data_IF_015086253166
#
_entry.id   IF_015086253166
#
_cell.length_a   1.000
_cell.length_b   1.000
_cell.length_c   1.000
_cell.angle_alpha   90.00
_cell.angle_beta   90.00
_cell.angle_gamma   90.00
#
_symmetry.space_group_name_H-M   'P 1'
#
loop_
_entity.id
_entity.type
_entity.pdbx_description
1 polymer ?
#
# COMPACT_ATOMS: atom_id res chain seq x y z
N UNK A 1 13.58 19.81 17.54
CA UNK A 1 14.77 18.57 17.48
C UNK A 1 15.12 18.21 18.95
N UNK A 2 14.25 16.85 19.01
CA UNK A 2 14.16 16.06 20.30
C UNK A 2 15.17 14.95 19.88
N UNK A 3 16.01 14.71 19.86
CA UNK A 3 17.13 13.67 19.93
C UNK A 3 16.69 12.54 20.80
N UNK A 4 15.50 11.58 20.86
CA UNK A 4 15.19 10.30 21.65
C UNK A 4 16.90 9.72 21.40
N UNK A 5 16.92 9.20 22.97
CA UNK A 5 18.19 8.59 23.00
C UNK A 5 18.25 7.10 22.43
N UNK A 6 19.62 6.74 22.43
CA UNK A 6 19.84 5.20 21.79
C UNK A 6 19.47 4.48 22.76
N UNK A 7 18.88 3.65 22.84
CA UNK A 7 17.95 2.58 23.82
C UNK A 7 18.29 1.23 22.84
N UNK A 8 19.35 0.38 23.51
CA UNK A 8 20.20 -1.20 23.92
C UNK A 8 18.21 -1.47 23.52
N UNK A 9 19.16 -3.22 22.19
CA UNK A 9 18.38 -4.10 22.13
C UNK A 9 17.08 -4.58 21.49
N UNK A 10 16.43 -3.24 21.02
CA UNK A 10 15.15 -3.36 20.12
C UNK A 10 14.91 -4.63 19.13
N UNK A 11 14.15 -5.17 19.60
CA UNK A 11 13.95 -6.71 18.71
C UNK A 11 13.30 -6.11 17.45
N UNK A 12 14.20 -6.71 16.54
CA UNK A 12 13.68 -6.33 14.83
C UNK A 12 12.76 -7.13 14.45
N UNK A 13 11.20 -6.54 14.75
CA UNK A 13 10.23 -7.11 14.76
C UNK A 13 10.04 -7.59 12.85
N UNK A 14 10.46 -6.63 11.80
CA UNK A 14 10.54 -7.41 10.27
C UNK A 14 11.50 -8.35 10.42
N UNK A 15 12.85 -8.45 11.12
CA UNK A 15 13.90 -9.73 10.45
C UNK A 15 12.91 -10.93 11.45
N UNK A 16 12.17 -10.58 12.53
CA UNK A 16 11.49 -11.88 13.10
C UNK A 16 10.34 -12.38 12.30
N UNK A 17 9.81 -11.84 11.87
CA UNK A 17 8.68 -11.70 10.99
C UNK A 17 9.42 -13.08 9.54
N UNK A 18 10.16 -11.96 9.07
CA UNK A 18 10.60 -12.65 7.44
C UNK A 18 11.43 -14.33 8.28
N UNK A 19 11.86 -14.45 9.36
CA UNK A 19 12.59 -15.57 9.82
C UNK A 19 11.62 -16.69 9.77
N UNK A 20 10.33 -16.10 10.89
CA UNK A 20 9.42 -16.92 10.93
C UNK A 20 8.88 -17.53 9.47
N UNK A 21 8.22 -16.14 8.52
CA UNK A 21 7.90 -16.99 7.20
C UNK A 21 8.76 -18.06 6.44
N UNK A 22 10.38 -18.07 6.93
CA UNK A 22 11.28 -18.40 5.66
C UNK A 22 11.54 -19.97 6.65
N UNK A 23 11.19 -19.99 7.81
CA UNK A 23 11.28 -20.98 8.72
C UNK A 23 9.92 -22.14 8.56
N UNK A 24 8.54 -21.44 8.35
CA UNK A 24 7.31 -21.81 7.91
C UNK A 24 7.73 -22.67 6.32
N UNK A 25 7.82 -21.96 5.28
CA UNK A 25 7.62 -22.35 3.95
C UNK A 25 8.98 -23.63 4.17
N UNK A 26 10.00 -23.40 5.04
CA UNK A 26 11.07 -24.88 4.62
C UNK A 26 10.32 -25.51 5.52
N UNK A 27 9.47 -25.58 6.37
CA UNK A 27 8.79 -27.14 7.05
C UNK A 27 7.95 -27.11 6.23
N UNK A 28 7.54 -27.06 4.78
CA UNK A 28 6.84 -27.86 4.35
C UNK A 28 5.36 -28.22 4.53
N UNK A 29 4.65 -27.07 5.33
CA UNK A 29 3.50 -27.58 6.20
C UNK A 29 2.22 -26.80 5.44
N UNK A 30 1.41 -27.11 5.51
CA UNK A 30 0.22 -26.81 4.83
C UNK A 30 -0.54 -25.27 5.54
N UNK A 31 -1.12 -24.37 5.14
CA UNK A 31 -1.80 -23.46 5.95
C UNK A 31 -3.74 -23.82 5.25
N UNK A 32 -4.34 -23.85 5.82
CA UNK A 32 -5.94 -24.00 5.18
C UNK A 32 -6.65 -22.97 5.55
N UNK A 33 -7.63 -22.32 4.85
CA UNK A 33 -8.42 -21.46 5.45
C UNK A 33 -9.76 -21.74 5.07
N UNK A 34 -10.64 -21.96 5.10
CA UNK A 34 -12.07 -22.10 4.95
C UNK A 34 -12.18 -23.95 5.00
N UNK A 35 -13.42 -24.19 4.10
CA UNK A 35 -13.58 -25.80 3.69
C UNK A 35 -13.45 -25.45 2.18
N UNK A 36 -13.20 -27.07 1.87
CA UNK A 36 -13.16 -26.58 0.34
C UNK A 36 -14.56 -27.45 -0.14
N UNK A 37 -15.44 -27.92 0.37
CA UNK A 37 -16.33 -28.27 -0.43
C UNK A 37 -17.50 -26.51 -0.64
N UNK A 38 -16.56 -25.42 0.11
CA UNK A 38 -17.22 -24.11 -0.20
C UNK A 38 -16.85 -23.69 -1.55
N UNK A 39 -15.93 -24.22 -2.02
CA UNK A 39 -15.43 -23.56 -3.35
C UNK A 39 -16.47 -24.06 -4.55
N UNK A 40 -15.97 -22.82 -5.35
CA UNK A 40 -17.30 -23.25 -6.58
C UNK A 40 -16.86 -24.73 -7.24
N UNK A 41 -16.29 -24.78 -7.43
CA UNK A 41 -15.57 -26.30 -7.99
C UNK A 41 -14.19 -27.52 -7.22
N UNK A 42 -14.03 -28.30 -6.98
CA UNK A 42 -13.27 -29.04 -6.06
C UNK A 42 -11.66 -28.07 -6.58
N UNK A 43 -10.84 -27.91 -5.44
CA UNK A 43 -9.71 -27.15 -5.67
C UNK A 43 -8.99 -28.11 -6.77
N UNK A 44 -8.48 -29.34 -6.73
CA UNK A 44 -7.91 -29.47 -7.47
C UNK A 44 -8.29 -29.48 -9.37
N UNK A 45 -9.52 -29.56 -9.79
CA UNK A 45 -10.05 -28.56 -11.15
C UNK A 45 -9.59 -26.93 -10.93
N UNK A 46 -9.67 -26.41 -9.81
CA UNK A 46 -9.29 -25.07 -9.79
C UNK A 46 -7.43 -24.81 -10.02
N UNK A 47 -6.88 -25.42 -9.35
CA UNK A 47 -5.62 -25.56 -10.01
C UNK A 47 -5.04 -25.58 -11.29
N UNK A 48 -5.94 -26.36 -12.04
CA UNK A 48 -5.61 -26.79 -13.43
C UNK A 48 -6.48 -26.06 -14.48
N UNK A 49 -7.10 -24.74 -13.66
CA UNK A 49 -7.64 -23.87 -14.82
C UNK A 49 -6.76 -23.20 -15.95
N UNK A 50 -7.45 -22.88 -17.22
CA UNK A 50 -6.95 -21.85 -18.34
C UNK A 50 -7.62 -21.26 -18.70
N UNK A 51 -7.32 -20.32 -19.30
CA UNK A 51 -8.31 -19.53 -20.48
C UNK A 51 -9.19 -20.12 -21.12
N UNK A 52 -9.57 -21.49 -21.04
CA UNK A 52 -10.53 -22.23 -22.25
C UNK A 52 -11.30 -22.93 -21.16
N UNK A 53 -11.04 -23.04 -20.11
CA UNK A 53 -12.57 -23.57 -19.37
C UNK A 53 -13.53 -23.52 -18.92
N UNK A 54 -14.72 -24.21 -19.09
CA UNK A 54 -15.92 -23.83 -19.52
C UNK A 54 -16.63 -22.63 -18.59
N UNK A 55 -15.86 -22.64 -17.04
CA UNK A 55 -16.50 -22.04 -16.16
C UNK A 55 -15.71 -20.61 -16.00
N UNK A 56 -14.35 -20.23 -16.55
CA UNK A 56 -13.51 -18.95 -16.63
C UNK A 56 -14.11 -18.37 -17.52
N UNK A 57 -15.06 -17.17 -16.35
CA UNK A 57 -14.92 -15.75 -17.47
C UNK A 57 -13.84 -15.16 -18.20
N UNK A 58 -13.18 -14.66 -17.38
CA UNK A 58 -11.75 -14.03 -17.28
C UNK A 58 -11.06 -14.37 -16.79
N UNK A 59 -9.36 -14.00 -17.40
CA UNK A 59 -7.89 -14.24 -16.85
C UNK A 59 -7.50 -12.99 -16.72
N UNK A 60 -7.05 -12.67 -15.32
CA UNK A 60 -6.08 -11.34 -14.94
C UNK A 60 -4.26 -11.72 -14.62
N UNK A 61 -3.74 -12.05 -15.87
CA UNK A 61 -2.17 -12.47 -15.37
C UNK A 61 -1.56 -11.30 -15.13
N UNK A 62 -1.62 -10.15 -14.77
CA UNK A 62 -0.45 -8.97 -15.06
C UNK A 62 0.41 -9.04 -13.74
N UNK A 63 -0.31 -10.40 -12.64
CA UNK A 63 0.20 -9.70 -11.35
C UNK A 63 1.80 -10.70 -11.37
N UNK A 64 2.52 -10.29 -10.36
CA UNK A 64 3.76 -10.37 -10.27
C UNK A 64 3.92 -11.87 -9.66
N UNK A 65 2.87 -12.14 -8.50
CA UNK A 65 3.25 -13.73 -7.83
C UNK A 65 1.94 -14.49 -7.98
N UNK A 66 0.60 -13.76 -8.74
CA UNK A 66 -0.12 -14.81 -8.86
C UNK A 66 -0.51 -14.26 -10.06
N UNK A 67 -1.85 -15.43 -10.53
CA UNK A 67 -2.82 -15.13 -11.63
C UNK A 67 -3.98 -15.19 -11.02
N UNK A 68 -5.16 -14.26 -11.57
CA UNK A 68 -7.10 -14.22 -11.02
C UNK A 68 -7.65 -14.93 -12.10
N UNK A 69 -8.50 -15.57 -11.71
CA UNK A 69 -9.56 -16.44 -12.75
C UNK A 69 -10.97 -15.65 -12.01
N UNK A 70 -11.22 -15.24 -13.09
CA UNK A 70 -12.89 -15.26 -12.36
C UNK A 70 -13.58 -16.24 -13.23
N UNK A 71 -14.23 -16.91 -12.38
CA UNK A 71 -15.05 -18.16 -12.52
C UNK A 71 -16.50 -18.15 -12.36
N UNK A 72 -17.35 -18.62 -12.92
CA UNK A 72 -18.72 -18.48 -12.77
C UNK A 72 -18.71 -20.08 -12.80
N UNK A 73 -19.97 -19.96 -11.29
CA UNK A 73 -20.44 -21.46 -11.07
C UNK A 73 -21.25 -21.23 -9.74
N UNK A 74 -22.01 -21.83 -9.69
CA UNK A 74 -23.50 -21.89 -8.77
C UNK A 74 -24.09 -21.26 -9.17
N UNK A 75 -24.06 -20.47 -10.34
CA UNK A 75 -25.04 -18.93 -9.94
C UNK A 75 -24.37 -17.43 -9.49
N UNK A 76 -23.39 -17.84 -9.42
CA UNK A 76 -21.84 -16.61 -8.75
C UNK A 76 -21.00 -16.54 -9.63
N UNK A 77 -20.08 -15.42 -9.06
CA UNK A 77 -18.77 -14.98 -9.84
C UNK A 77 -17.52 -15.29 -9.07
N UNK A 78 -16.61 -16.13 -8.58
CA UNK A 78 -15.85 -15.97 -8.04
C UNK A 78 -13.79 -15.44 -7.87
N UNK A 79 -13.70 -15.08 -7.10
CA UNK A 79 -11.99 -14.67 -7.85
C UNK A 79 -11.32 -16.21 -7.10
N UNK A 80 -10.78 -16.97 -7.89
CA UNK A 80 -9.93 -17.80 -7.75
C UNK A 80 -7.99 -17.08 -8.47
N UNK A 81 -7.51 -16.95 -6.93
CA UNK A 81 -6.14 -16.62 -7.35
C UNK A 81 -4.90 -17.54 -6.80
N UNK A 82 -4.01 -17.99 -7.62
CA UNK A 82 -3.24 -19.07 -8.08
C UNK A 82 -1.92 -18.44 -7.81
N UNK A 83 -0.98 -19.03 -6.87
CA UNK A 83 0.19 -18.83 -7.11
C UNK A 83 1.04 -19.03 -8.13
N UNK A 84 1.84 -18.43 -8.26
CA UNK A 84 2.90 -18.70 -9.76
C UNK A 84 3.86 -20.05 -9.37
N UNK A 85 4.03 -20.62 -10.01
CA UNK A 85 5.14 -21.69 -10.09
C UNK A 85 6.58 -20.83 -10.10
N UNK A 86 6.66 -19.87 -10.60
CA UNK A 86 7.88 -18.95 -10.33
C UNK A 86 7.53 -17.95 -9.88
N UNK A 87 7.89 -16.78 -8.35
CA UNK A 87 7.61 -15.79 -8.23
C UNK A 87 8.24 -14.65 -8.64
N UNK A 88 8.21 -13.84 -8.77
CA UNK A 88 8.40 -12.71 -10.16
C UNK A 88 9.61 -11.53 -9.33
N UNK A 89 8.89 -11.66 -8.09
CA UNK A 89 10.13 -11.20 -7.11
C UNK A 89 10.80 -11.29 -5.86
N UNK A 90 11.74 -11.17 -6.46
CA UNK A 90 13.55 -11.52 -5.85
C UNK A 90 13.63 -11.12 -4.49
N UNK A 91 13.02 -10.35 -3.54
CA UNK A 91 13.07 -10.66 -2.43
C UNK A 91 12.23 -11.13 -0.96
N UNK A 92 13.07 -11.28 -0.02
CA UNK A 92 12.31 -12.43 1.25
C UNK A 92 10.68 -12.28 0.91
N UNK A 93 10.48 -10.60 0.66
CA UNK A 93 8.74 -10.28 1.55
C UNK A 93 8.23 -10.81 0.04
N UNK A 94 8.90 -10.60 -1.24
CA UNK A 94 8.00 -11.29 -2.50
C UNK A 94 8.14 -12.56 -2.68
N UNK A 95 9.40 -13.58 -2.16
CA UNK A 95 8.93 -14.54 -2.10
C UNK A 95 7.81 -15.34 -1.11
N UNK A 96 7.89 -14.66 0.22
CA UNK A 96 7.04 -15.08 1.14
C UNK A 96 5.73 -14.46 0.94
N UNK A 97 5.34 -13.36 0.10
CA UNK A 97 4.18 -13.07 -0.19
C UNK A 97 2.62 -13.85 -0.21
N UNK A 98 2.72 -15.13 -0.74
CA UNK A 98 1.72 -15.64 -0.88
C UNK A 98 1.37 -16.10 0.62
N UNK A 99 2.34 -16.94 1.52
CA UNK A 99 2.29 -17.45 2.37
C UNK A 99 1.83 -16.52 3.19
N UNK A 100 2.02 -15.11 3.35
CA UNK A 100 1.47 -14.09 3.87
C UNK A 100 0.58 -13.79 3.78
N UNK A 101 -0.17 -13.52 2.58
CA UNK A 101 -1.92 -13.60 1.97
C UNK A 101 -2.39 -14.60 2.67
N UNK A 102 -1.87 -15.43 2.73
CA UNK A 102 -3.44 -16.93 3.50
C UNK A 102 -3.05 -16.73 4.74
N UNK A 103 -1.96 -16.32 5.18
CA UNK A 103 -1.67 -15.80 6.60
C UNK A 103 -2.55 -14.93 7.29
N UNK A 104 -2.80 -14.43 6.33
CA UNK A 104 -3.41 -13.29 6.83
C UNK A 104 -5.09 -13.09 6.40
N UNK A 105 -5.40 -13.73 5.53
CA UNK A 105 -6.79 -14.44 4.91
C UNK A 105 -7.14 -15.15 6.40
N UNK A 106 -6.73 -15.84 6.76
CA UNK A 106 -6.78 -16.90 8.05
C UNK A 106 -7.26 -15.66 9.02
N UNK A 107 -6.51 -14.79 9.78
CA UNK A 107 -6.68 -14.11 10.54
C UNK A 107 -7.80 -12.91 10.25
N UNK A 108 -7.95 -12.46 9.07
CA UNK A 108 -8.82 -11.71 8.82
C UNK A 108 -10.52 -11.98 8.36
N UNK A 109 -10.49 -13.56 9.25
CA UNK A 109 -11.92 -14.14 9.27
C UNK A 109 -12.73 -13.66 10.38
N UNK A 110 -11.14 -13.37 11.74
CA UNK A 110 -12.33 -12.65 13.02
C UNK A 110 -12.61 -11.05 12.71
N UNK A 111 -11.74 -10.74 12.10
CA UNK A 111 -12.19 -9.29 12.16
C UNK A 111 -13.33 -8.94 10.56
N UNK A 112 -13.75 -9.64 9.63
CA UNK A 112 -15.10 -9.37 8.82
C UNK A 112 -15.93 -8.49 9.24
N UNK A 113 -15.48 -7.51 7.96
CA UNK A 113 -15.81 -6.02 8.25
C UNK A 113 -15.87 -5.47 6.32
N UNK A 114 -16.75 -4.39 6.23
CA UNK A 114 -17.20 -3.81 5.00
C UNK A 114 -15.79 -3.46 4.47
N UNK A 115 -15.59 -3.14 2.74
CA UNK A 115 -14.19 -2.90 2.24
C UNK A 115 -12.84 -3.92 2.57
N UNK A 116 -13.47 -4.98 2.88
CA UNK A 116 -12.44 -6.58 2.65
C UNK A 116 -12.73 -7.47 2.14
N UNK A 117 -11.87 -7.67 1.16
CA UNK A 117 -12.45 -9.18 0.40
C UNK A 117 -12.40 -10.22 1.30
N UNK A 118 -13.61 -11.07 1.52
CA UNK A 118 -13.55 -12.33 2.18
C UNK A 118 -13.16 -13.48 1.65
N UNK A 119 -12.67 -14.39 2.65
CA UNK A 119 -12.17 -15.98 2.39
C UNK A 119 -12.91 -16.90 2.21
N UNK A 120 -13.07 -17.66 0.50
CA UNK A 120 -13.73 -18.81 0.93
C UNK A 120 -12.97 -20.21 0.89
N UNK A 121 -11.78 -19.79 0.66
CA UNK A 121 -10.37 -21.15 0.92
C UNK A 121 -9.50 -20.37 0.42
N UNK A 122 -8.49 -21.05 1.09
CA UNK A 122 -7.22 -21.00 0.34
C UNK A 122 -6.25 -22.24 0.88
N UNK A 123 -5.42 -22.20 0.66
CA UNK A 123 -4.30 -23.26 0.52
C UNK A 123 -2.91 -22.58 0.33
N UNK A 124 -1.44 -23.15 0.91
CA UNK A 124 -0.50 -22.40 0.89
C UNK A 124 0.12 -23.93 0.15
N UNK A 125 0.00 -24.94 0.28
CA UNK A 125 0.77 -25.99 -0.45
C UNK A 125 -0.46 -26.06 -2.07
N UNK A 126 -1.45 -25.75 -2.53
CA UNK A 126 -2.20 -25.89 -3.71
C UNK A 126 -1.74 -24.98 -4.77
N UNK A 127 -1.59 -23.37 -3.73
CA UNK A 127 -1.22 -22.14 -4.21
C UNK A 127 -2.27 -21.63 -4.26
N UNK A 128 -3.34 -22.07 -4.07
CA UNK A 128 -5.09 -21.35 -4.19
C UNK A 128 -5.47 -20.31 -3.17
N UNK A 129 -6.54 -19.24 -3.24
CA UNK A 129 -6.79 -18.16 -2.53
C UNK A 129 -8.33 -18.32 -3.26
N UNK A 130 -9.22 -18.48 -2.82
CA UNK A 130 -10.88 -18.45 -3.20
C UNK A 130 -11.79 -17.46 -2.42
N UNK A 131 -12.14 -16.20 -3.39
CA UNK A 131 -13.29 -15.24 -2.55
C UNK A 131 -14.58 -15.08 -3.47
N UNK A 132 -14.84 -14.37 -3.66
CA UNK A 132 -16.62 -14.13 -4.00
C UNK A 132 -16.35 -12.37 -4.83
N UNK A 133 -16.27 -12.62 -5.90
CA UNK A 133 -16.16 -11.71 -7.37
C UNK A 133 -16.22 -10.34 -6.94
N UNK A 134 -15.24 -9.71 -6.67
CA UNK A 134 -16.00 -8.02 -6.17
C UNK A 134 -16.43 -7.58 -8.15
N UNK A 135 -17.57 -7.42 -7.64
CA UNK A 135 -18.02 -6.55 -9.58
C UNK A 135 -17.80 -4.82 -9.29
N UNK A 136 -16.43 -4.75 -8.86
CA UNK A 136 -15.77 -2.95 -9.36
C UNK A 136 -15.28 -2.74 -9.73
N UNK A 137 -14.78 -1.80 -10.21
CA UNK A 137 -13.84 -0.81 -11.56
C UNK A 137 -12.58 -0.52 -10.47
N UNK A 138 -11.11 -0.71 -11.09
CA UNK A 138 -10.59 0.63 -10.68
C UNK A 138 -10.94 1.79 -10.68
N UNK A 139 -9.85 2.01 -8.99
CA UNK A 139 -10.36 3.39 -8.62
C UNK A 139 -9.70 4.65 -9.39
N UNK A 140 -9.59 5.26 -10.15
CA UNK A 140 -9.16 5.92 -11.26
C UNK A 140 -9.11 7.60 -10.35
N UNK A 141 -10.47 7.77 -9.71
CA UNK A 141 -10.68 9.12 -9.10
C UNK A 141 -11.40 9.20 -7.13
N UNK A 142 -11.16 9.76 -6.90
CA UNK A 142 -11.54 10.01 -5.23
C UNK A 142 -12.74 10.83 -5.44
N UNK A 143 -13.70 10.50 -4.56
CA UNK A 143 -14.49 11.27 -3.78
C UNK A 143 -14.53 11.32 -2.30
N UNK A 144 -15.10 12.49 -1.85
CA UNK A 144 -15.28 11.83 -0.54
C UNK A 144 -15.86 10.69 0.42
N UNK A 145 -16.69 10.30 0.12
CA UNK A 145 -17.24 9.38 0.49
C UNK A 145 -16.11 7.71 0.26
N UNK A 146 -15.72 7.39 -1.04
CA UNK A 146 -14.65 6.79 -1.39
C UNK A 146 -13.22 7.02 0.04
N UNK A 147 -12.84 7.95 0.12
CA UNK A 147 -11.99 8.61 0.70
C UNK A 147 -11.91 7.81 2.08
N UNK A 148 -13.38 8.22 2.74
CA UNK A 148 -13.37 8.01 4.11
C UNK A 148 -13.89 6.64 4.26
N UNK A 149 -14.25 5.33 3.37
CA UNK A 149 -14.19 4.22 3.32
C UNK A 149 -12.73 3.64 3.41
N UNK A 150 -11.94 4.32 2.30
CA UNK A 150 -10.57 3.84 2.27
C UNK A 150 -9.93 4.01 4.13
N UNK A 151 -9.69 5.07 4.27
CA UNK A 151 -9.40 5.79 5.50
C UNK A 151 -9.73 4.30 6.97
N UNK A 152 -11.36 4.61 7.23
CA UNK A 152 -12.05 3.94 7.99
C UNK A 152 -11.55 2.02 8.20
N UNK A 153 -11.33 1.87 6.69
CA UNK A 153 -10.49 0.38 6.49
C UNK A 153 -9.63 0.29 7.13
N UNK A 154 -8.35 1.27 6.66
CA UNK A 154 -7.09 1.15 6.76
C UNK A 154 -6.99 1.76 8.48
N UNK A 155 -7.62 2.26 9.51
CA UNK A 155 -7.45 2.48 10.74
C UNK A 155 -8.10 0.95 11.46
N UNK A 156 -9.32 0.84 10.77
CA UNK A 156 -9.60 -0.75 11.82
C UNK A 156 -8.43 -1.84 11.11
N UNK A 157 -7.50 -1.65 10.03
CA UNK A 157 -7.07 -2.61 10.24
C UNK A 157 -5.56 -2.22 10.95
N UNK A 158 -4.91 -0.93 11.11
CA UNK A 158 -3.93 -0.74 12.25
C UNK A 158 -4.46 -0.84 13.50
N UNK A 159 -5.99 -0.75 14.41
CA UNK A 159 -6.34 -0.91 15.43
C UNK A 159 -6.21 -2.10 15.75
N UNK A 160 -6.83 -3.39 14.38
CA UNK A 160 -6.28 -4.66 14.82
C UNK A 160 -4.64 -5.22 15.06
N UNK A 161 -3.68 -4.07 14.99
CA UNK A 161 -2.60 -4.28 14.70
C UNK A 161 -1.99 -4.84 13.41
N UNK A 162 -2.64 -4.82 12.36
CA UNK A 162 -2.34 -5.18 10.79
C UNK A 162 -1.76 -3.36 10.07
N UNK A 163 -1.03 -3.58 9.36
CA UNK A 163 0.03 -2.40 8.55
C UNK A 163 -0.11 -2.97 7.41
N UNK A 164 -1.15 -2.46 6.24
CA UNK A 164 -0.69 -2.58 5.24
C UNK A 164 0.46 -1.32 4.04
N UNK A 165 1.01 -2.42 3.65
CA UNK A 165 2.42 -1.40 2.83
C UNK A 165 1.85 -1.07 1.45
N UNK A 166 1.00 -1.58 0.36
CA UNK A 166 0.72 -1.71 -0.89
C UNK A 166 -0.86 -1.42 -1.10
N UNK A 167 -0.94 0.01 -0.73
CA UNK A 167 -2.23 0.85 -1.24
C UNK A 167 -2.02 1.06 -2.32
N UNK A 168 -1.89 0.42 -3.30
CA UNK A 168 -1.75 0.90 -4.98
C UNK A 168 -3.37 0.34 -5.66
N UNK A 169 -3.38 1.60 -6.77
CA UNK A 169 -4.76 1.15 -7.36
C UNK A 169 -4.75 -0.40 -8.00
N UNK A 170 -4.13 -1.10 -8.11
CA UNK A 170 -3.96 -1.97 -8.17
C UNK A 170 -4.37 -3.22 -7.26
N UNK A 171 -4.62 -2.79 -5.99
CA UNK A 171 -4.71 -3.79 -4.81
C UNK A 171 -6.38 -2.64 -4.32
N UNK A 172 -7.24 -2.16 -4.99
CA UNK A 172 -8.39 -1.46 -4.67
C UNK A 172 -9.05 -1.18 -5.64
N UNK A 173 -10.39 -1.67 -5.43
CA UNK A 173 -11.89 -1.66 -6.37
C UNK A 173 -12.82 -0.70 -5.69
N UNK A 174 -13.89 -0.65 -6.47
CA UNK A 174 -15.00 0.74 -5.92
C UNK A 174 -16.08 -0.21 -6.69
N UNK A 175 -17.04 -0.63 -6.04
CA UNK A 175 -18.35 -1.11 -6.48
C UNK A 175 -19.01 0.30 -6.39
N UNK A 176 -21.05 0.14 -6.45
CA UNK A 176 -21.80 1.23 -6.26
C UNK A 176 -21.82 1.33 -4.89
N UNK A 177 -21.18 0.42 -3.76
CA UNK A 177 -21.49 0.45 -2.49
C UNK A 177 -20.28 0.75 -1.81
N UNK A 178 -19.05 0.71 -2.05
CA UNK A 178 -18.12 0.58 -1.03
C UNK A 178 -16.83 0.24 -1.93
N UNK A 179 -15.28 1.04 -1.45
CA UNK A 179 -14.21 0.51 -1.85
C UNK A 179 -13.82 -1.16 -0.82
N UNK A 180 -12.88 -1.32 -1.55
CA UNK A 180 -12.20 -2.88 -1.85
C UNK A 180 -10.92 -2.94 -1.63
N UNK A 181 -10.39 -2.88 -0.62
CA UNK A 181 -8.80 -4.20 -0.07
C UNK A 181 -9.41 -5.59 -0.68
N UNK A 182 -8.69 -6.41 -1.29
CA UNK A 182 -8.74 -7.03 -1.80
C UNK A 182 -7.36 -8.24 -2.02
N UNK A 183 -5.86 -7.43 -1.96
CA UNK A 183 -4.64 -7.93 -1.75
C UNK A 183 -4.00 -8.28 -0.49
N UNK A 184 -3.63 -9.06 0.26
CA UNK A 184 -2.96 -9.06 1.79
C UNK A 184 -2.09 -9.38 1.60
N UNK A 185 -0.99 -9.59 0.60
CA UNK A 185 0.18 -10.00 0.44
C UNK A 185 0.97 -9.41 1.01
N UNK A 186 1.30 -7.90 1.38
CA UNK A 186 2.31 -6.71 1.95
C UNK A 186 1.50 -6.37 3.35
N UNK A 187 0.35 -7.05 3.65
CA UNK A 187 -0.15 -6.65 5.20
C UNK A 187 0.71 -7.61 6.03
N UNK A 188 0.65 -6.65 6.99
CA UNK A 188 2.29 -7.39 8.13
C UNK A 188 1.41 -6.65 9.40
N UNK A 189 1.51 -7.98 11.15
CA UNK A 189 1.79 -7.58 11.48
C UNK A 189 2.09 -6.55 12.80
N UNK A 190 1.72 -5.99 13.43
CA UNK A 190 2.30 -4.92 14.07
C UNK A 190 1.80 -5.08 15.71
N UNK A 191 2.60 -4.22 17.03
CA UNK A 191 1.50 -3.76 17.70
C UNK A 191 1.06 -2.47 18.31
N UNK A 192 -0.20 -2.23 17.61
CA UNK A 192 -0.43 -0.97 17.54
C UNK A 192 -0.32 0.77 18.69
N UNK A 193 -0.18 -0.36 19.93
CA UNK A 193 -0.15 0.48 21.52
C UNK A 193 1.86 0.84 21.48
N UNK A 194 2.42 0.00 21.03
CA UNK A 194 3.47 0.43 21.00
C UNK A 194 4.98 0.87 19.64
N UNK A 195 4.08 0.42 18.70
CA UNK A 195 5.13 0.67 17.38
C UNK A 195 4.25 1.65 16.56
N UNK A 196 4.81 2.37 15.57
CA UNK A 196 4.06 2.98 14.57
C UNK A 196 3.82 2.33 13.21
N UNK A 197 4.65 1.27 12.91
CA UNK A 197 4.56 0.43 11.78
C UNK A 197 4.95 -1.07 12.11
N UNK A 198 5.39 -1.81 10.64
CA UNK A 198 5.30 -2.96 10.99
C UNK A 198 7.28 -3.18 10.51
N UNK A 199 7.75 -2.11 10.17
CA UNK A 199 9.64 -2.35 10.00
C UNK A 199 10.19 -2.13 11.19
N UNK A 200 11.44 -2.60 10.43
CA UNK A 200 12.85 -2.59 11.54
C UNK A 200 11.98 -3.22 12.97
N UNK A 201 11.89 -2.17 13.95
CA UNK A 201 11.95 -2.16 15.24
C UNK A 201 10.31 -2.16 15.69
N UNK A 202 9.81 -1.31 15.10
CA UNK A 202 8.59 -1.08 14.88
C UNK A 202 8.36 0.77 15.18
N UNK A 203 9.18 1.28 15.50
CA UNK A 203 9.71 2.66 16.14
C UNK A 203 10.75 3.37 14.98
N UNK A 204 11.54 2.62 13.56
CA UNK A 204 12.96 3.06 13.22
C UNK A 204 12.02 3.68 11.79
N UNK A 205 10.77 3.90 11.30
CA UNK A 205 10.37 4.27 10.10
C UNK A 205 9.37 4.79 10.65
N UNK A 206 9.06 6.37 11.32
CA UNK A 206 7.97 7.08 11.60
C UNK A 206 7.95 7.27 10.45
N UNK A 207 8.13 8.02 9.44
CA UNK A 207 7.65 7.88 7.77
C UNK A 207 7.25 6.69 7.55
N UNK A 208 6.02 6.21 6.45
CA UNK A 208 5.58 5.68 6.67
C UNK A 208 4.32 4.73 7.76
N UNK A 209 3.45 5.92 7.90
CA UNK A 209 2.07 5.74 7.92
C UNK A 209 0.65 5.76 7.33
N UNK A 210 -0.08 5.33 7.42
CA UNK A 210 -1.23 4.49 6.62
C UNK A 210 -1.30 6.37 5.21
N UNK A 211 -1.99 7.32 6.26
CA UNK A 211 -1.86 8.06 4.88
C UNK A 211 -0.86 8.54 3.93
N UNK A 212 0.44 8.40 4.79
CA UNK A 212 1.31 7.98 3.41
C UNK A 212 1.33 6.90 2.67
N UNK A 213 0.81 5.62 2.80
CA UNK A 213 0.83 4.26 2.18
C UNK A 213 -0.44 4.77 0.71
N UNK A 214 -1.69 5.14 1.39
CA UNK A 214 -2.91 5.70 0.24
C UNK A 214 -2.10 6.78 -0.63
N UNK A 215 -1.42 7.71 -0.10
CA UNK A 215 -1.25 8.46 -0.94
C UNK A 215 0.21 8.44 -1.88
N UNK A 216 1.50 7.72 -1.31
CA UNK A 216 2.59 7.04 -2.46
C UNK A 216 2.04 7.21 -3.73
N UNK A 217 1.03 5.58 -4.19
CA UNK A 217 0.51 5.52 -5.67
C UNK A 217 -0.24 5.65 -6.07
N UNK A 218 -1.88 5.94 -4.62
CA UNK A 218 -2.96 6.32 -5.53
C UNK A 218 -3.49 7.53 -4.99
N UNK A 219 -3.70 8.39 -4.30
CA UNK A 219 -4.21 9.89 -3.97
C UNK A 219 -3.27 10.69 -5.29
N UNK A 220 -1.71 10.70 -5.17
CA UNK A 220 -0.53 11.10 -5.75
C UNK A 220 -0.79 11.05 -7.45
N UNK A 221 -1.03 9.56 -7.65
CA UNK A 221 -1.24 8.97 -8.85
C UNK A 221 -2.54 10.27 -9.26
N UNK A 222 -3.77 10.12 -8.74
CA UNK A 222 -4.55 10.91 -8.95
C UNK A 222 -4.81 12.20 -9.48
N UNK A 223 -3.97 12.74 -8.30
CA UNK A 223 -3.42 14.23 -8.28
C UNK A 223 -3.02 15.27 -8.81
N UNK A 224 -1.71 14.01 -9.55
CA UNK A 224 -0.60 14.43 -10.55
C UNK A 224 -1.84 14.53 -12.11
N UNK A 225 -2.64 13.47 -12.31
CA UNK A 225 -3.81 13.56 -13.30
C UNK A 225 -4.23 14.93 -13.50
N UNK A 226 -4.78 15.39 -12.39
CA UNK A 226 -5.86 16.38 -11.82
C UNK A 226 -5.09 17.74 -12.07
N UNK A 227 -3.81 17.80 -11.56
CA UNK A 227 -2.93 18.69 -11.64
C UNK A 227 -2.66 19.13 -13.43
N UNK A 228 -2.56 18.10 -14.14
CA UNK A 228 -2.15 17.83 -15.45
C UNK A 228 -3.23 18.54 -16.33
N UNK A 229 -4.54 17.85 -16.37
CA UNK A 229 -5.87 18.09 -16.87
C UNK A 229 -6.86 19.28 -16.10
N UNK A 230 -6.57 19.77 -14.99
CA UNK A 230 -7.47 20.92 -14.30
C UNK A 230 -6.37 21.66 -13.57
N UNK A 231 -5.36 21.99 -13.83
CA UNK A 231 -4.31 22.54 -12.86
C UNK A 231 -4.24 22.82 -11.69
N UNK A 232 -2.97 23.15 -11.07
CA UNK A 232 -2.66 23.44 -9.72
C UNK A 232 -4.08 23.25 -8.30
N UNK A 233 -4.71 24.15 -8.77
CA UNK A 233 -5.67 24.73 -7.74
C UNK A 233 -6.81 23.55 -7.62
N UNK A 234 -7.21 22.90 -8.66
CA UNK A 234 -7.79 21.58 -8.84
C UNK A 234 -7.17 20.64 -7.51
N UNK A 235 -5.86 20.38 -7.90
CA UNK A 235 -4.98 19.05 -6.85
C UNK A 235 -5.26 19.81 -6.16
N UNK A 236 -4.82 20.93 -5.56
CA UNK A 236 -4.65 21.39 -4.21
C UNK A 236 -6.18 21.14 -3.45
N UNK A 237 -7.44 21.88 -3.91
CA UNK A 237 -8.77 21.66 -3.62
C UNK A 237 -9.07 20.34 -2.98
N UNK A 238 -8.53 19.16 -4.19
CA UNK A 238 -8.65 17.55 -4.03
C UNK A 238 -7.71 16.87 -2.60
N UNK A 239 -6.73 17.30 -2.80
CA UNK A 239 -5.56 17.35 -1.51
C UNK A 239 -5.75 17.82 -0.12
N UNK A 240 -7.24 19.18 0.03
CA UNK A 240 -7.53 19.62 1.19
C UNK A 240 -8.40 18.83 1.51
N UNK A 241 -9.33 18.10 0.79
CA UNK A 241 -10.74 17.32 1.22
C UNK A 241 -9.80 15.81 2.04
N UNK A 242 -9.11 15.35 1.09
CA UNK A 242 -8.29 14.16 1.84
C UNK A 242 -7.98 14.52 3.11
N UNK A 243 -6.80 15.98 3.63
CA UNK A 243 -6.23 16.07 4.69
C UNK A 243 -7.00 16.36 5.90
N UNK A 244 -8.33 16.76 5.21
CA UNK A 244 -9.60 16.78 6.56
C UNK A 244 -9.80 15.36 6.96
N UNK A 245 -10.05 14.58 5.87
CA UNK A 245 -10.63 13.12 6.14
C UNK A 245 -9.34 12.59 6.57
N UNK A 246 -8.26 12.66 6.32
CA UNK A 246 -7.00 11.88 6.82
C UNK A 246 -6.79 12.77 8.52
N UNK A 247 -7.12 13.87 8.57
CA UNK A 247 -6.82 14.31 9.74
C UNK A 247 -7.64 14.12 11.21
N UNK A 248 -9.18 14.12 10.47
CA UNK A 248 -10.18 13.33 11.40
C UNK A 248 -9.94 12.27 11.72
N UNK A 249 -9.78 11.30 10.96
CA UNK A 249 -9.72 9.50 10.87
C UNK A 249 -8.31 9.57 12.22
N UNK A 250 -7.66 10.39 11.87
CA UNK A 250 -5.93 9.74 12.97
C UNK A 250 -6.41 10.55 14.33
N UNK A 251 -7.66 11.70 14.18
CA UNK A 251 -8.05 12.05 15.72
C UNK A 251 -8.69 10.97 16.38
N UNK A 252 -9.37 10.51 15.64
CA UNK A 252 -10.78 9.23 16.16
C UNK A 252 -9.16 7.72 16.65
N UNK A 253 -8.39 7.61 15.18
CA UNK A 253 -7.54 6.53 15.73
C UNK A 253 -6.12 6.83 17.29
N UNK A 254 -6.01 8.15 17.16
CA UNK A 254 -5.58 8.65 18.24
C UNK A 254 -5.92 8.59 19.55
N UNK A 255 -7.64 8.81 19.92
CA UNK A 255 -8.19 8.82 20.66
C UNK A 255 -8.61 7.15 21.30
N UNK A 256 -8.89 6.57 20.18
CA UNK A 256 -8.94 4.92 20.37
C UNK A 256 -7.69 4.24 20.82
N UNK A 257 -6.64 4.13 20.29
CA UNK A 257 -5.35 3.73 20.56
C UNK A 257 -5.23 4.41 22.54
N UNK A 258 -5.30 5.99 22.55
CA UNK A 258 -5.06 6.13 24.04
C UNK A 258 -6.44 5.39 25.06
N UNK A 259 -7.27 5.15 24.86
CA UNK A 259 -8.33 4.44 25.17
C UNK A 259 -7.45 2.69 25.27
N UNK A 260 -7.23 2.45 24.71
CA UNK A 260 -6.27 1.05 24.41
C UNK A 260 -5.11 0.62 24.82
N UNK A 261 -4.79 2.04 25.87
CA UNK A 261 -3.34 1.17 26.73
C UNK A 261 -2.33 1.83 25.88
N UNK A 262 -2.08 2.77 24.51
CA UNK A 262 -1.54 2.67 23.50
C UNK A 262 -0.16 3.89 24.62
N UNK A 263 1.19 3.23 24.26
CA UNK A 263 2.61 4.18 24.74
C UNK A 263 2.36 5.53 24.30
N UNK A 264 3.24 6.36 25.42
CA UNK A 264 3.53 7.89 25.02
C UNK A 264 3.81 8.59 23.68
N UNK A 265 4.88 7.68 23.16
CA UNK A 265 5.64 7.47 22.08
C UNK A 265 4.51 7.12 20.85
N UNK A 266 3.39 6.61 20.72
CA UNK A 266 2.62 6.54 19.81
C UNK A 266 1.39 7.77 19.83
N UNK A 267 1.16 8.06 20.69
CA UNK A 267 0.35 8.97 21.24
C UNK A 267 0.67 10.55 20.25
N UNK A 268 1.98 10.72 20.95
CA UNK A 268 2.80 11.75 20.23
C UNK A 268 3.37 11.91 19.16
N UNK A 269 3.13 10.57 18.59
CA UNK A 269 3.52 10.84 16.83
C UNK A 269 2.35 11.32 16.98
N UNK A 270 1.43 10.72 16.49
CA UNK A 270 -0.02 10.65 16.00
C UNK A 270 -0.41 12.47 16.35
N UNK A 271 0.01 12.99 17.81
CA UNK A 271 -0.59 14.31 18.01
C UNK A 271 0.51 15.05 16.93
N UNK A 272 1.71 14.63 16.84
CA UNK A 272 2.63 15.64 15.73
C UNK A 272 1.87 15.73 14.13
N UNK A 273 1.11 14.32 13.82
CA UNK A 273 1.02 14.37 12.85
C UNK A 273 -0.33 15.05 12.51
N UNK A 274 -0.70 14.89 13.12
CA UNK A 274 -2.44 15.89 13.38
C UNK A 274 -2.31 16.87 13.54
N UNK A 275 -1.15 17.84 14.42
CA UNK A 275 -0.91 18.82 14.44
C UNK A 275 -0.09 19.59 13.15
N UNK A 276 0.87 18.88 12.75
CA UNK A 276 0.93 19.40 10.96
C UNK A 276 -0.10 19.94 9.86
N UNK A 277 -0.80 18.78 9.95
CA UNK A 277 -2.15 18.56 9.17
C UNK A 277 -2.85 19.96 9.55
N UNK A 278 -3.18 20.15 10.93
CA UNK A 278 -4.08 21.61 11.13
C UNK A 278 -3.15 22.72 10.81
N UNK A 279 -2.17 23.11 10.93
CA UNK A 279 -0.91 23.84 11.09
C UNK A 279 -1.26 24.19 9.19
N UNK A 280 -1.44 23.14 8.57
CA UNK A 280 -1.31 23.41 7.06
C UNK A 280 -2.55 23.80 6.33
N UNK A 281 -3.44 23.16 6.57
CA UNK A 281 -5.26 23.53 6.29
C UNK A 281 -5.15 24.96 6.98
N UNK A 282 -5.12 25.19 8.16
CA UNK A 282 -5.17 26.64 8.34
C UNK A 282 -4.33 27.54 7.67
N UNK A 283 -3.32 27.09 7.24
CA UNK A 283 -2.41 28.27 6.48
C UNK A 283 -2.04 28.09 5.25
N UNK A 284 -0.65 27.92 4.78
CA UNK A 284 -0.17 27.58 3.41
C UNK A 284 -0.54 25.77 3.49
N UNK A 285 -1.63 25.26 2.44
CA UNK A 285 -1.89 23.78 2.42
C UNK A 285 -0.69 23.96 0.90
N UNK A 286 -0.11 24.33 0.28
CA UNK A 286 0.80 24.41 -0.85
C UNK A 286 2.30 24.10 -0.82
N UNK A 287 2.46 24.30 0.85
CA UNK A 287 4.01 23.73 1.36
C UNK A 287 3.48 22.45 1.73
N UNK A 288 2.75 22.01 2.51
CA UNK A 288 2.17 20.60 3.11
C UNK A 288 2.18 19.71 1.58
N UNK A 289 1.59 20.17 0.21
CA UNK A 289 1.25 19.47 -0.89
C UNK A 289 2.90 18.90 -1.62
N UNK A 290 4.07 20.15 -1.29
CA UNK A 290 4.44 20.07 -2.08
C UNK A 290 5.89 19.17 -1.42
N UNK A 291 5.83 18.92 -0.18
CA UNK A 291 6.46 17.94 0.67
C UNK A 291 6.31 16.51 0.53
N UNK A 292 4.98 16.50 0.64
CA UNK A 292 4.27 14.84 0.70
C UNK A 292 4.26 14.27 -0.62
N UNK A 293 3.89 15.41 -1.73
CA UNK A 293 3.86 15.05 -3.24
C UNK A 293 5.59 14.44 -3.86
N UNK A 294 6.49 15.22 -2.87
CA UNK A 294 7.82 14.94 -3.14
C UNK A 294 8.20 13.52 -2.38
N UNK A 295 7.65 13.80 -1.34
CA UNK A 295 7.63 11.83 -0.69
C UNK A 295 7.43 10.85 -1.63
N UNK A 296 5.63 11.14 -2.05
CA UNK A 296 5.02 10.36 -2.78
C UNK A 296 5.17 9.85 -3.95
N UNK A 297 5.97 10.85 -4.75
CA UNK A 297 6.65 10.43 -6.06
C UNK A 297 8.16 10.09 -6.30
N UNK A 298 8.49 10.37 -5.21
CA UNK A 298 10.49 10.31 -5.12
C UNK A 298 10.74 8.62 -4.76
N UNK A 299 9.32 8.09 -3.42
CA UNK A 299 9.40 6.67 -3.32
C UNK A 299 9.01 5.77 -4.43
N UNK A 300 7.88 6.40 -4.86
CA UNK A 300 6.92 5.14 -6.30
C UNK A 300 8.31 5.49 -7.54
N UNK A 301 8.54 6.30 -7.56
CA UNK A 301 9.65 6.28 -8.85
C UNK A 301 11.23 5.23 -7.94
N UNK A 302 11.34 5.78 -7.18
CA UNK A 302 12.48 4.44 -6.58
C UNK A 302 12.17 3.14 -6.43
N UNK A 303 10.50 2.85 -6.33
CA UNK A 303 10.28 1.75 -6.13
C UNK A 303 9.57 0.75 -7.46
N UNK A 304 9.68 1.24 -8.53
CA UNK A 304 9.46 1.38 -9.76
C UNK A 304 10.71 1.42 -10.79
N UNK A 305 12.01 1.79 -10.39
CA UNK A 305 13.37 1.55 -10.85
C UNK A 305 13.75 0.27 -10.32
N UNK A 306 13.80 0.04 -9.04
CA UNK A 306 14.02 -1.00 -8.42
C UNK A 306 13.60 -2.17 -8.91
N UNK A 307 12.43 -2.18 -9.35
CA UNK A 307 11.22 -3.40 -9.50
C UNK A 307 11.39 -3.52 -11.61
N UNK A 308 11.78 -2.37 -12.00
CA UNK A 308 11.82 -2.14 -13.76
C UNK A 308 10.90 -2.14 -14.16
N UNK A 309 9.49 -1.89 -13.42
CA UNK A 309 8.35 -1.62 -13.61
C UNK A 309 7.55 -0.26 -14.05
N UNK A 310 8.21 0.18 -14.25
CA UNK A 310 8.24 1.63 -14.84
C UNK A 310 7.03 1.72 -16.24
N UNK A 311 5.79 3.11 -15.43
CA UNK A 311 4.93 3.20 -16.77
C UNK A 311 4.99 4.52 -17.38
N UNK A 312 4.37 5.29 -18.13
CA UNK A 312 3.70 6.36 -18.14
C UNK A 312 3.49 7.14 -17.42
N UNK A 313 3.09 6.72 -15.94
CA UNK A 313 3.37 7.69 -14.74
C UNK A 313 4.29 7.79 -14.19
N UNK A 314 5.37 6.58 -14.02
CA UNK A 314 6.56 6.72 -13.35
C UNK A 314 7.10 8.27 -13.88
N UNK A 315 7.33 8.00 -15.47
CA UNK A 315 7.74 9.58 -16.13
C UNK A 315 6.97 10.69 -15.82
N UNK A 316 5.55 10.72 -15.53
CA UNK A 316 4.96 12.04 -14.97
C UNK A 316 5.86 12.09 -13.56
N UNK A 317 6.14 11.22 -12.66
CA UNK A 317 6.48 11.48 -11.40
C UNK A 317 7.72 12.38 -11.56
N UNK A 318 8.44 11.17 -12.27
CA UNK A 318 10.09 11.66 -12.21
C UNK A 318 9.98 13.88 -12.82
N UNK A 319 9.38 13.87 -13.59
CA UNK A 319 8.63 15.23 -14.36
C UNK A 319 8.39 16.07 -13.45
N UNK A 320 7.62 15.90 -12.24
CA UNK A 320 7.13 16.50 -11.53
C UNK A 320 8.08 16.92 -10.40
N UNK A 321 8.63 15.87 -10.04
CA UNK A 321 10.08 15.94 -9.21
C UNK A 321 11.23 16.68 -9.83
N UNK A 322 11.60 16.49 -10.95
CA UNK A 322 12.39 17.67 -11.73
C UNK A 322 11.63 19.11 -11.47
N UNK A 323 10.51 19.61 -12.28
CA UNK A 323 9.98 20.65 -11.76
C UNK A 323 10.28 21.39 -10.49
N UNK A 324 9.79 20.50 -9.41
CA UNK A 324 9.69 20.81 -7.99
C UNK A 324 11.16 21.14 -7.52
N UNK A 325 11.99 20.26 -8.18
CA UNK A 325 13.40 20.97 -8.09
C UNK A 325 14.12 22.55 -8.39
N UNK A 326 13.19 22.51 -9.85
CA UNK A 326 13.84 23.70 -10.57
C UNK A 326 13.53 24.47 -10.30
N UNK A 327 11.83 24.70 -10.09
CA UNK A 327 11.51 26.40 -9.22
C UNK A 327 10.91 25.99 -8.09
N UNK A 328 11.38 25.18 -6.77
CA UNK A 328 10.86 24.76 -5.46
C UNK A 328 11.94 25.01 -4.73
N UNK A 329 13.65 24.41 -5.18
CA UNK A 329 14.27 23.86 -4.16
C UNK A 329 14.38 24.84 -2.60
N UNK A 330 14.44 25.77 -2.70
CA UNK A 330 14.08 26.55 -1.32
C UNK A 330 13.54 26.02 -0.52
N UNK A 331 11.95 25.53 -1.02
CA UNK A 331 11.11 25.65 -0.42
C UNK A 331 11.15 23.77 -0.24
N UNK A 332 11.48 23.23 -0.73
CA UNK A 332 11.75 21.70 -0.46
C UNK A 332 12.97 21.41 0.46
N UNK A 333 13.86 22.67 0.61
CA UNK A 333 14.73 22.65 1.32
C UNK A 333 14.74 22.98 3.06
N UNK A 334 14.21 24.30 2.87
CA UNK A 334 13.27 24.07 4.52
C UNK A 334 12.85 22.97 5.07
N UNK A 335 12.63 22.16 4.23
CA UNK A 335 10.85 21.33 4.58
C UNK A 335 11.76 19.71 4.49
N UNK A 336 12.89 19.77 4.68
CA UNK A 336 14.01 18.89 4.94
C UNK A 336 13.36 17.72 3.92
N UNK A 337 13.04 17.80 2.96
CA UNK A 337 12.11 16.21 2.25
C UNK A 337 13.29 15.02 1.66
N UNK A 338 14.65 15.16 2.18
CA UNK A 338 15.32 14.42 1.29
C UNK A 338 16.20 13.68 2.54
N UNK A 339 16.30 12.70 2.34
CA UNK A 339 17.40 11.50 2.96
C UNK A 339 18.44 12.12 2.90
N UNK A 340 19.27 11.66 4.00
CA UNK A 340 20.56 12.11 4.31
C UNK A 340 21.66 12.08 2.97
N UNK A 341 21.68 11.15 2.35
CA UNK A 341 22.41 11.08 1.30
C UNK A 341 22.66 12.00 0.18
N UNK A 342 21.16 12.23 -0.13
CA UNK A 342 20.50 13.22 -1.43
C UNK A 342 20.57 14.67 -0.31
N UNK A 343 20.53 14.70 0.82
CA UNK A 343 20.49 16.35 1.64
C UNK A 343 22.04 16.84 1.38
N UNK A 344 22.79 15.73 1.24
CA UNK A 344 24.73 16.16 0.99
C UNK A 344 24.83 16.84 -0.28
N UNK A 345 23.41 16.44 -1.23
CA UNK A 345 24.04 17.16 -2.83
C UNK A 345 23.73 18.84 -2.81
N UNK A 346 24.44 19.27 -3.57
CA UNK A 346 24.07 20.70 -3.88
C UNK A 346 23.04 20.58 -4.93
N UNK A 347 21.96 21.67 -5.17
CA UNK A 347 21.35 21.71 -6.20
C UNK A 347 21.05 21.24 -7.66
N UNK A 348 22.59 21.63 -8.42
CA UNK A 348 23.03 21.05 -9.62
C UNK A 348 22.88 19.69 -9.24
N UNK A 349 23.50 18.97 -8.43
CA UNK A 349 23.79 17.68 -8.27
C UNK A 349 22.39 16.22 -8.06
N UNK A 350 21.60 17.22 -7.02
CA UNK A 350 20.31 16.62 -7.41
C UNK A 350 19.46 16.67 -8.50
N UNK A 351 19.31 17.75 -9.73
CA UNK A 351 18.62 17.84 -10.29
C UNK A 351 19.55 16.78 -11.36
N UNK A 352 20.94 16.37 -11.57
CA UNK A 352 21.34 15.68 -12.32
C UNK A 352 21.04 14.10 -11.60
N UNK A 353 20.79 13.98 -10.71
CA UNK A 353 20.44 12.39 -10.19
C UNK A 353 19.33 11.71 -10.19
N UNK A 354 17.62 13.07 -10.05
CA UNK A 354 16.89 12.65 -10.66
C UNK A 354 16.45 13.00 -12.18
N UNK A 355 17.77 13.38 -12.92
CA UNK A 355 17.72 13.20 -14.27
C UNK A 355 18.14 11.44 -15.26
N UNK A 356 19.03 11.63 -14.14
CA UNK A 356 19.33 10.12 -14.26
C UNK A 356 18.29 9.25 -13.80
N UNK A 357 17.67 9.16 -12.50
CA UNK A 357 16.65 8.38 -12.63
C UNK A 357 15.56 8.39 -13.61
N UNK A 358 15.38 9.12 -14.28
CA UNK A 358 14.17 9.88 -15.11
C UNK A 358 14.90 9.22 -16.69
N UNK A 359 16.04 9.15 -16.86
CA UNK A 359 16.74 8.31 -18.18
C UNK A 359 16.37 6.91 -17.65
N UNK A 360 16.73 6.39 -16.56
CA UNK A 360 17.00 4.85 -15.81
C UNK A 360 15.37 4.18 -16.15
N UNK A 361 14.27 5.56 -15.92
CA UNK A 361 12.69 5.36 -15.87
C UNK A 361 12.01 5.02 -17.85
N UNK A 362 12.73 5.63 -18.46
CA UNK A 362 12.43 5.15 -19.88
C UNK A 362 13.31 3.97 -20.22
N UNK A 363 13.99 3.72 -19.80
CA UNK A 363 14.59 2.31 -20.50
C UNK A 363 14.25 1.18 -20.04
N UNK A 364 13.21 1.26 -18.76
CA UNK A 364 12.18 0.33 -17.78
C UNK A 364 11.07 0.50 -17.93
N UNK A 365 10.70 1.16 -19.48
CA UNK A 365 8.97 1.39 -19.34
C UNK A 365 8.68 -0.22 -19.49
N UNK A 366 7.70 -0.64 -18.90
CA UNK A 366 6.50 -1.93 -19.75
C UNK A 366 6.16 -1.86 -21.07
N UNK A 367 6.24 -2.76 -21.88
CA UNK A 367 5.56 -2.62 -23.19
C UNK A 367 3.76 -2.60 -23.07
N UNK A 368 3.46 -1.93 -23.41
CA UNK A 368 1.87 -1.46 -24.24
C UNK A 368 1.21 -1.49 -22.48
N UNK A 369 1.74 -0.57 -21.60
CA UNK A 369 1.26 0.25 -20.69
C UNK A 369 0.96 1.65 -20.76
#
# INVERSE_FOLDING_TARGET
MTTLPPNDTSTDIEELRRQRQLDWVASGRDLVVGDAADCPLPPDELMHLDARHPAVRELHDSGLTAEVFRVHARGHDWAVKRARSICKVQGVDGQTSFLNEVQRRSEMTALQRPGLSPTVYASLKQGLIVSPWIAGSRVNDWDETGLRQLFDTGLALLRAGFFEWDFCPGNVLRDDRQVWLFDYGYLYRFDPLRHFNSAGTGLSAPQHHLAERIESRHVFGWLLRLESELGADAALRAFRIEKLIALEAYERLRSTLAADGATPTVLQWLDGLCAGWRTALAGSLSDLYLREGWRSHATDLDDDLKGQTCTPTTLQRADWLLAALRLRHPALAAQRVWPAAEAALDRPALIALYERRRQQAVAFQLPGA
#
